data_IF_513036373304
#
_entry.id   IF_513036373304
#
_cell.length_a   1.000
_cell.length_b   1.000
_cell.length_c   1.000
_cell.angle_alpha   90.00
_cell.angle_beta   90.00
_cell.angle_gamma   90.00
#
_symmetry.space_group_name_H-M   'P 1'
#
loop_
_entity.id
_entity.type
_entity.pdbx_description
1 polymer ?
#
# COMPACT_ATOMS: atom_id res chain seq x y z
N UNK A 1 14.73 -2.51 -20.32
CA UNK A 1 15.90 -1.56 -19.29
C UNK A 1 16.61 -3.20 -19.23
N UNK A 2 16.90 -3.35 -17.93
CA UNK A 2 17.84 -4.52 -17.32
C UNK A 2 17.50 -6.03 -18.21
N UNK A 3 16.49 -6.11 -18.96
CA UNK A 3 16.39 -7.49 -19.46
C UNK A 3 16.78 -6.79 -20.80
N UNK A 4 17.11 -6.01 -21.32
CA UNK A 4 17.90 -5.61 -22.67
C UNK A 4 19.08 -5.43 -22.37
N UNK A 5 19.81 -5.42 -21.48
CA UNK A 5 21.09 -5.21 -21.42
C UNK A 5 21.43 -3.72 -20.60
N UNK A 6 20.85 -2.99 -20.54
CA UNK A 6 21.03 -1.29 -20.04
C UNK A 6 21.62 -1.05 -18.32
N UNK A 7 22.68 -0.58 -18.21
CA UNK A 7 23.14 -0.55 -16.82
C UNK A 7 22.84 1.59 -16.50
N UNK A 8 21.96 1.40 -15.41
CA UNK A 8 21.85 2.47 -14.93
C UNK A 8 21.34 2.57 -13.58
N UNK A 9 21.36 4.21 -12.76
CA UNK A 9 21.60 4.01 -11.28
C UNK A 9 19.66 4.96 -11.03
N UNK A 10 19.23 4.39 -9.99
CA UNK A 10 17.84 4.84 -10.15
C UNK A 10 17.94 5.81 -8.91
N UNK A 11 17.43 7.00 -8.52
CA UNK A 11 16.77 7.17 -7.37
C UNK A 11 16.36 6.95 -6.19
N UNK A 12 15.30 7.19 -5.64
CA UNK A 12 14.41 6.90 -4.45
C UNK A 12 12.96 7.38 -5.27
N UNK A 13 12.29 6.88 -5.47
CA UNK A 13 10.89 7.46 -6.19
C UNK A 13 10.00 8.12 -5.04
N UNK A 14 9.49 9.17 -5.76
CA UNK A 14 8.90 9.98 -4.86
C UNK A 14 7.26 10.08 -5.50
N UNK A 15 6.51 10.47 -4.91
CA UNK A 15 4.96 10.95 -4.72
C UNK A 15 4.88 12.52 -6.05
N UNK A 16 4.17 12.16 -7.00
CA UNK A 16 3.71 13.40 -7.20
C UNK A 16 2.67 13.99 -7.04
N UNK A 17 2.53 15.28 -6.05
CA UNK A 17 1.63 15.88 -5.55
C UNK A 17 0.75 16.63 -6.75
N UNK A 18 0.04 17.41 -6.61
CA UNK A 18 -1.46 18.46 -7.56
C UNK A 18 -2.04 19.79 -6.58
N UNK A 19 -1.84 20.74 -6.75
CA UNK A 19 -2.58 21.49 -6.23
C UNK A 19 -4.08 21.52 -6.64
N UNK A 20 -5.17 21.58 -5.67
CA UNK A 20 -6.51 21.39 -6.40
C UNK A 20 -7.24 22.13 -4.91
N UNK A 21 -7.98 23.17 -5.79
CA UNK A 21 -8.40 24.25 -4.89
C UNK A 21 -7.76 25.22 -3.79
N UNK A 22 -6.58 25.36 -3.91
CA UNK A 22 -5.49 26.32 -3.16
C UNK A 22 -4.84 25.24 -1.92
N UNK A 23 -5.52 23.83 -1.82
CA UNK A 23 -4.67 22.49 -1.02
C UNK A 23 -3.89 21.94 -1.93
N UNK A 24 -2.79 21.10 -1.32
CA UNK A 24 -1.97 19.85 -1.90
C UNK A 24 -2.22 18.37 -1.81
N UNK A 25 -2.20 17.72 -2.50
CA UNK A 25 -3.01 16.18 -2.62
C UNK A 25 -1.78 15.46 -3.13
N UNK A 26 -1.90 14.72 -2.82
CA UNK A 26 -1.59 13.54 -3.01
C UNK A 26 -2.02 12.04 -3.61
N UNK A 27 -1.52 11.03 -4.35
CA UNK A 27 -2.09 10.40 -5.17
C UNK A 27 -2.39 9.09 -3.36
N UNK A 28 -3.57 8.71 -4.04
CA UNK A 28 -3.75 7.65 -2.67
C UNK A 28 -4.41 6.41 -3.78
N UNK A 29 -4.31 5.18 -3.07
CA UNK A 29 -4.29 3.80 -3.84
C UNK A 29 -5.20 2.97 -2.93
N UNK A 30 -6.31 2.02 -3.05
CA UNK A 30 -6.98 1.41 -2.71
C UNK A 30 -6.10 -0.37 -2.94
N UNK A 31 -5.75 -0.51 -1.75
CA UNK A 31 -5.21 -2.47 -1.31
C UNK A 31 -5.84 -3.29 -0.83
N UNK A 32 -5.95 -3.98 -1.42
CA UNK A 32 -6.21 -5.64 -0.54
C UNK A 32 -5.41 -6.46 -0.05
N UNK A 33 -5.37 -6.84 1.07
CA UNK A 33 -4.48 -7.90 1.60
C UNK A 33 -5.41 -9.28 1.89
N UNK A 34 -5.10 -10.10 1.85
CA UNK A 34 -5.05 -11.29 1.51
C UNK A 34 -3.85 -12.09 2.49
N UNK A 35 -4.39 -12.54 3.50
CA UNK A 35 -2.77 -13.55 4.32
C UNK A 35 -4.00 -14.24 5.38
N UNK A 36 -3.28 -15.53 6.12
CA UNK A 36 -3.81 -15.50 7.08
C UNK A 36 -4.23 -14.96 8.51
N UNK A 37 -4.70 -15.54 9.55
CA UNK A 37 -5.28 -14.25 10.21
C UNK A 37 -4.30 -13.96 11.61
N UNK A 38 -3.07 -15.65 11.44
CA UNK A 38 -2.10 -14.50 13.05
C UNK A 38 -1.28 -13.77 11.91
N UNK A 39 -1.09 -13.16 11.09
CA UNK A 39 -0.83 -12.00 10.55
C UNK A 39 -1.30 -10.25 10.93
N UNK A 40 -2.74 -10.57 10.96
CA UNK A 40 -3.63 -9.37 11.30
C UNK A 40 -3.12 -8.42 11.98
N UNK A 41 -2.77 -8.43 12.71
CA UNK A 41 -1.81 -7.56 13.70
C UNK A 41 -0.78 -6.60 13.31
N UNK A 42 0.42 -7.43 12.90
CA UNK A 42 1.72 -7.28 12.25
C UNK A 42 1.21 -6.14 11.30
N UNK A 43 0.27 -6.88 10.54
CA UNK A 43 -0.31 -5.89 9.08
C UNK A 43 -1.09 -4.94 9.45
N UNK A 44 -1.83 -4.95 9.75
CA UNK A 44 -2.57 -3.53 10.31
C UNK A 44 -1.56 -2.68 11.08
N UNK A 45 -0.60 -2.80 12.01
CA UNK A 45 0.59 -2.32 12.68
C UNK A 45 0.90 -1.45 11.84
N UNK A 46 1.78 -2.30 10.78
CA UNK A 46 2.67 -2.02 9.76
C UNK A 46 1.69 -0.98 8.48
N UNK A 47 0.44 -1.22 8.53
CA UNK A 47 -0.62 -0.08 7.65
C UNK A 47 -0.34 0.70 8.29
N UNK A 48 -0.90 0.89 9.57
CA UNK A 48 -1.24 2.44 10.29
C UNK A 48 0.12 3.53 10.48
N UNK A 49 1.42 2.79 10.44
CA UNK A 49 2.31 3.29 10.31
C UNK A 49 2.39 4.17 9.13
N UNK A 50 1.80 3.50 8.24
CA UNK A 50 1.67 3.83 6.95
C UNK A 50 0.84 5.05 6.28
N UNK A 51 0.29 5.69 6.98
CA UNK A 51 -1.48 6.08 6.55
C UNK A 51 -2.54 5.14 6.55
N UNK A 52 -2.09 4.48 6.24
CA UNK A 52 -3.32 3.55 5.51
C UNK A 52 -4.78 2.90 6.54
N UNK A 53 -5.54 3.31 6.04
CA UNK A 53 -7.22 3.24 6.85
C UNK A 53 -7.57 1.91 6.30
N UNK A 54 -8.16 1.43 7.04
CA UNK A 54 -9.06 -0.23 6.94
C UNK A 54 -10.44 0.77 6.69
N UNK A 55 -10.99 0.59 5.38
CA UNK A 55 -11.94 0.74 5.01
C UNK A 55 -13.04 -1.04 5.06
N UNK A 56 -12.57 -2.38 5.02
CA UNK A 56 -13.41 -3.27 4.66
C UNK A 56 -12.66 -4.25 5.83
N UNK A 57 -12.80 -5.46 6.22
CA UNK A 57 -12.83 -6.79 6.60
C UNK A 57 -12.83 -7.75 6.35
N UNK A 58 -13.02 -8.98 5.89
CA UNK A 58 -13.66 -9.76 5.53
C UNK A 58 -12.99 -11.23 6.38
N UNK A 59 -13.76 -11.37 7.04
CA UNK A 59 -13.01 -13.13 7.79
C UNK A 59 -14.08 -14.71 6.68
N UNK A 60 -13.48 -15.32 6.13
CA UNK A 60 -14.16 -16.27 5.41
C UNK A 60 -14.51 -17.80 5.97
N UNK A 61 -13.84 -17.35 7.53
CA UNK A 61 -13.97 -18.80 8.29
C UNK A 61 -12.90 -19.97 8.12
N UNK A 62 -11.87 -19.92 6.99
CA UNK A 62 -11.00 -20.34 6.61
C UNK A 62 -9.94 -20.12 7.30
N UNK A 63 -9.37 -19.24 8.32
CA UNK A 63 -8.09 -19.14 8.61
C UNK A 63 -7.74 -17.99 8.10
N UNK A 64 -8.32 -17.03 6.99
CA UNK A 64 -7.50 -16.42 6.24
C UNK A 64 -8.22 -14.75 6.66
N UNK A 65 -7.84 -13.90 6.09
CA UNK A 65 -8.49 -12.79 6.44
C UNK A 65 -8.21 -12.16 5.33
N UNK A 66 -8.89 -11.46 4.70
CA UNK A 66 -9.01 -10.29 3.46
C UNK A 66 -9.36 -8.76 3.82
N UNK A 67 -8.45 -7.78 3.84
CA UNK A 67 -8.62 -6.20 4.09
C UNK A 67 -8.66 -5.35 2.78
#
# INVERSE_FOLDING_TARGET
MRREGFELTVGKPEVVTKQINGKTHEPIERMTIDSPEEHLGAITQLMATRKGRMETMTNHGSGWVRM
#
